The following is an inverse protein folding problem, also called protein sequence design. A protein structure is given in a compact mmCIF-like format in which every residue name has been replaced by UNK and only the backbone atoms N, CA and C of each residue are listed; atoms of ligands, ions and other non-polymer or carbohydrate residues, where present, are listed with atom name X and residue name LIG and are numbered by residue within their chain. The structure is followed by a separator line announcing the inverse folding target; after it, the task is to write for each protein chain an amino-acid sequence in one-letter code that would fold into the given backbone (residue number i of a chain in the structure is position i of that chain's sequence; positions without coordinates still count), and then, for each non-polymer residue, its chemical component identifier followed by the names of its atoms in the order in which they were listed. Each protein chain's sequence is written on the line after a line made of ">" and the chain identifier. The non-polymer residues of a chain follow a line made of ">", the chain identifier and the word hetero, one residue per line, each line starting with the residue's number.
data_IF_492175111824
#
_entry.id   IF_492175111824
#
_cell.length_a   1.000
_cell.length_b   1.000
_cell.length_c   1.000
_cell.angle_alpha   90.00
_cell.angle_beta   90.00
_cell.angle_gamma   90.00
#
_symmetry.space_group_name_H-M   'P 1'
#
loop_
_entity.id
_entity.type
_entity.pdbx_description
1 polymer ?
#
# COMPACT_ATOMS: atom_id res chain seq x y z
N UNK A 1 -36.08 -2.85 0.24
CA UNK A 1 -35.51 -1.57 0.78
C UNK A 1 -34.56 -1.45 1.76
N UNK A 2 -33.57 -1.65 1.55
CA UNK A 2 -32.35 -1.54 2.79
C UNK A 2 -31.24 -0.96 1.36
N UNK A 3 -31.17 0.36 1.59
CA UNK A 3 -29.53 0.55 0.88
C UNK A 3 -28.20 0.08 1.02
N UNK A 4 -28.15 -0.48 0.93
CA UNK A 4 -26.42 -0.66 1.27
C UNK A 4 -25.60 -0.47 0.40
N UNK A 5 -25.35 0.40 0.64
CA UNK A 5 -24.22 2.10 0.08
C UNK A 5 -23.17 2.81 0.82
N UNK A 6 -22.64 2.21 1.83
CA UNK A 6 -21.23 2.50 2.87
C UNK A 6 -20.05 1.91 1.99
N UNK A 7 -20.02 2.63 0.50
CA UNK A 7 -18.82 2.00 -0.30
C UNK A 7 -18.25 4.00 -0.09
N UNK A 8 -17.62 3.56 1.04
CA UNK A 8 -16.78 5.25 0.87
C UNK A 8 -16.48 5.48 -0.17
N UNK A 9 -16.69 6.45 -0.75
CA UNK A 9 -16.10 7.14 -2.61
C UNK A 9 -14.72 8.15 -1.84
N UNK A 10 -13.78 7.57 -2.06
CA UNK A 10 -12.64 8.48 -1.66
C UNK A 10 -12.43 9.76 -2.80
N UNK A 11 -12.50 10.78 -2.42
CA UNK A 11 -12.71 12.16 -3.66
C UNK A 11 -11.30 12.45 -4.49
N UNK A 12 -11.43 12.22 -6.00
CA UNK A 12 -10.53 12.33 -6.65
C UNK A 12 -9.24 13.47 -6.18
N UNK A 13 -7.81 12.74 -6.09
CA UNK A 13 -7.26 13.95 -5.53
C UNK A 13 -6.49 13.93 -3.72
N UNK A 14 -7.64 12.98 -3.56
CA UNK A 14 -7.83 12.52 -1.87
C UNK A 14 -6.80 11.56 -1.88
N UNK A 15 -6.12 11.48 -0.75
CA UNK A 15 -4.84 10.55 -0.02
C UNK A 15 -5.91 8.91 0.26
N UNK A 16 -5.99 7.87 -0.81
CA UNK A 16 -6.97 6.85 -1.11
C UNK A 16 -6.04 5.99 -0.24
N UNK A 17 -4.47 5.62 -0.40
CA UNK A 17 -3.94 4.80 0.45
C UNK A 17 -2.75 5.30 0.89
N UNK A 18 -2.19 4.86 2.25
CA UNK A 18 -1.14 5.41 2.91
C UNK A 18 0.25 4.45 3.69
N UNK A 19 1.10 3.63 2.70
CA UNK A 19 2.24 3.18 3.66
C UNK A 19 2.88 4.43 4.48
N UNK A 20 3.17 3.76 5.31
CA UNK A 20 4.04 4.45 6.96
C UNK A 20 4.78 3.75 7.24
N UNK A 21 5.86 3.46 6.93
CA UNK A 21 7.05 2.87 7.53
C UNK A 21 7.60 1.21 7.43
N UNK A 22 6.84 0.87 6.23
CA UNK A 22 6.63 -0.79 5.52
C UNK A 22 7.74 -1.05 5.76
N UNK A 23 8.41 -1.74 6.27
CA UNK A 23 9.29 -3.09 6.20
C UNK A 23 8.72 -4.26 5.99
N UNK A 24 9.35 -4.78 5.42
CA UNK A 24 9.76 -6.25 5.03
C UNK A 24 10.81 -7.36 4.77
N UNK A 25 10.90 -8.42 5.65
CA UNK A 25 11.91 -9.18 5.48
C UNK A 25 11.31 -10.69 5.21
N UNK A 26 12.53 -11.60 4.62
CA UNK A 26 12.40 -13.20 4.35
C UNK A 26 13.86 -13.85 4.35
N UNK A 27 13.31 -14.58 5.57
CA UNK A 27 15.09 -14.96 5.96
C UNK A 27 16.26 -13.92 6.17
N UNK A 28 16.95 -13.81 5.90
CA UNK A 28 18.33 -12.94 5.38
C UNK A 28 18.27 -11.87 4.18
N UNK A 29 16.71 -11.99 3.01
CA UNK A 29 16.51 -10.53 2.75
C UNK A 29 15.67 -9.61 3.06
N UNK A 30 16.11 -8.38 2.91
CA UNK A 30 15.42 -7.62 3.08
C UNK A 30 14.49 -6.82 1.91
N UNK A 31 13.61 -7.27 1.75
CA UNK A 31 12.84 -6.93 1.03
C UNK A 31 11.94 -5.07 0.76
N UNK A 32 11.80 -4.79 1.58
CA UNK A 32 11.15 -3.45 1.69
C UNK A 32 12.31 -3.13 3.17
N UNK A 33 12.36 -1.70 2.91
CA UNK A 33 13.29 -0.65 4.23
C UNK A 33 12.20 0.13 4.64
N UNK A 34 11.64 0.43 5.44
CA UNK A 34 11.16 1.84 6.05
C UNK A 34 10.45 2.57 5.02
N UNK A 35 9.45 2.11 3.94
CA UNK A 35 8.69 2.59 3.10
C UNK A 35 7.55 3.32 3.21
N UNK A 36 7.40 4.68 2.93
CA UNK A 36 6.37 5.44 3.34
C UNK A 36 5.96 6.25 1.55
N UNK A 37 4.88 5.87 1.63
CA UNK A 37 4.10 6.20 0.01
C UNK A 37 2.79 6.34 0.07
N UNK A 38 2.17 7.56 -0.11
CA UNK A 38 0.70 7.63 -0.21
C UNK A 38 0.38 7.88 -1.88
N UNK A 39 -0.75 6.98 -2.03
CA UNK A 39 -1.61 7.23 -2.84
C UNK A 39 -3.06 7.63 -3.40
N UNK A 40 -2.85 8.65 -4.33
CA UNK A 40 -4.28 9.68 -4.48
C UNK A 40 -4.97 9.16 -5.45
N UNK A 41 -6.37 9.03 -5.06
CA UNK A 41 -7.53 8.37 -5.69
C UNK A 41 -7.50 9.27 -7.41
N UNK A 42 -7.55 8.69 -8.02
CA UNK A 42 -7.59 8.87 -9.36
C UNK A 42 -5.94 9.06 -10.24
N UNK A 43 -5.30 8.93 -9.43
CA UNK A 43 -3.58 8.51 -9.90
C UNK A 43 -3.21 7.16 -10.71
N UNK A 44 -1.97 7.66 -11.51
CA UNK A 44 -1.83 5.98 -11.77
C UNK A 44 -0.06 5.96 -11.53
N UNK A 45 0.39 5.16 -10.92
CA UNK A 45 2.04 5.18 -10.31
C UNK A 45 2.41 4.31 -10.98
N UNK A 46 3.65 4.41 -11.48
CA UNK A 46 4.61 3.07 -11.98
C UNK A 46 5.94 3.15 -10.88
N UNK A 47 6.01 1.34 -10.16
CA UNK A 47 6.90 1.28 -9.40
C UNK A 47 8.10 0.57 -10.00
N UNK A 48 8.97 1.37 -10.09
CA UNK A 48 10.14 0.86 -10.90
C UNK A 48 11.06 0.03 -10.18
N UNK A 49 12.40 -0.57 -10.67
CA UNK A 49 13.02 -0.88 -10.23
C UNK A 49 14.00 -2.74 -10.42
N UNK A 50 14.87 -2.90 -10.14
CA UNK A 50 15.30 -4.67 -10.93
C UNK A 50 15.07 -5.24 -10.29
N UNK A 51 15.11 -6.86 -10.51
CA UNK A 51 14.36 -8.28 -10.21
C UNK A 51 15.33 -7.94 -8.54
N UNK A 52 14.34 -8.38 -7.23
CA UNK A 52 14.56 -8.69 -5.93
C UNK A 52 14.74 -7.44 -5.31
N UNK A 53 14.57 -5.91 -6.08
CA UNK A 53 14.37 -4.55 -5.32
C UNK A 53 12.82 -4.83 -4.39
N UNK A 54 12.51 -5.38 -4.27
CA UNK A 54 11.26 -5.79 -3.37
C UNK A 54 9.52 -5.18 -3.87
N UNK A 55 9.74 -4.68 -5.23
CA UNK A 55 8.56 -4.19 -6.29
C UNK A 55 7.23 -5.16 -6.23
N UNK A 56 7.13 -6.36 -6.24
CA UNK A 56 6.02 -7.10 -6.10
C UNK A 56 5.65 -7.35 -4.22
N UNK A 57 6.47 -7.65 -3.41
CA UNK A 57 6.19 -7.96 -1.85
C UNK A 57 5.78 -6.42 -1.76
N UNK A 58 6.05 -5.08 -2.42
CA UNK A 58 5.52 -4.36 -2.13
C UNK A 58 4.03 -3.63 -2.30
N UNK A 59 3.66 -4.37 -3.78
CA UNK A 59 2.48 -4.64 -4.33
C UNK A 59 1.58 -5.43 -3.78
N UNK A 60 1.75 -6.64 -3.33
CA UNK A 60 1.13 -7.96 -2.69
C UNK A 60 0.89 -6.95 -0.81
N UNK A 61 1.99 -6.60 -0.31
CA UNK A 61 1.75 -5.80 0.72
C UNK A 61 -0.02 -4.67 0.52
N UNK A 62 0.37 -3.73 -0.17
CA UNK A 62 -0.47 -3.02 -0.68
C UNK A 62 -1.58 -3.55 -1.25
N UNK A 63 -1.71 -4.56 -1.71
CA UNK A 63 -2.98 -5.60 -2.37
C UNK A 63 -3.79 -6.47 -0.90
N UNK A 64 -2.82 -5.90 0.30
CA UNK A 64 -3.47 -7.11 1.48
C UNK A 64 -3.36 -8.64 1.54
N UNK A 65 -2.50 -9.16 0.34
CA UNK A 65 -2.12 -10.38 0.12
C UNK A 65 -0.54 -10.64 1.15
N UNK A 66 -0.32 -10.09 1.45
CA UNK A 66 1.00 -10.17 2.45
C UNK A 66 1.21 -9.12 3.55
N UNK A 67 1.37 -9.40 4.79
CA UNK A 67 1.19 -8.54 6.36
C UNK A 67 2.64 -8.09 5.95
N UNK A 68 2.87 -6.70 6.29
CA UNK A 68 4.76 -6.31 6.62
C UNK A 68 4.64 -6.78 7.77
N UNK A 69 6.59 -6.72 8.23
CA UNK A 69 6.74 -7.37 9.49
C UNK A 69 6.53 -5.77 10.49
N UNK A 70 6.62 -4.54 9.69
CA UNK A 70 6.36 -3.42 10.69
C UNK A 70 5.70 -2.08 9.56
N UNK A 71 5.48 -1.23 10.38
CA UNK A 71 4.65 -0.28 9.83
C UNK A 71 3.36 -0.66 10.03
N UNK A 72 2.72 0.57 9.25
CA UNK A 72 0.41 0.82 9.19
C UNK A 72 0.67 1.07 7.45
N UNK A 73 -0.56 0.25 7.15
CA UNK A 73 -1.38 0.91 6.25
C UNK A 73 -2.59 1.73 6.30
N UNK A 74 -2.88 2.80 5.84
CA UNK A 74 -4.39 3.59 5.84
C UNK A 74 -4.79 3.39 4.79
N UNK A 75 -5.92 3.08 4.88
CA UNK A 75 -7.13 3.40 3.43
C UNK A 75 -8.14 4.23 3.92
N UNK A 76 -8.05 5.32 2.91
CA UNK A 76 -9.19 6.27 2.88
C UNK A 76 -8.71 7.13 4.35
N UNK A 77 -7.87 7.23 4.59
CA UNK A 77 -7.18 7.75 5.92
C UNK A 77 -7.57 7.33 7.74
N UNK A 78 -7.68 5.68 7.57
CA UNK A 78 -7.92 5.31 8.54
C UNK A 78 -7.09 3.77 8.63
#
# INVERSE_FOLDING_TARGET
>A
MSCEDDKGTVARGALAVELLDISKSFSSVLANKNITLGLRSGEIHALLGENGAGKSTLISILAGLQQPDSGSIRVGGR
#
